data_IF_855434011661
#
_entry.id   IF_855434011661
#
_cell.length_a   1.000
_cell.length_b   1.000
_cell.length_c   1.000
_cell.angle_alpha   90.00
_cell.angle_beta   90.00
_cell.angle_gamma   90.00
#
_symmetry.space_group_name_H-M   'P 1'
#
loop_
_entity.id
_entity.type
_entity.pdbx_description
1 polymer ?
#
# COMPACT_ATOMS: atom_id res chain seq x y z
N UNK A 1 -26.65 10.16 17.56
CA UNK A 1 -25.94 10.16 16.55
C UNK A 1 -24.96 10.40 16.18
N UNK A 2 -24.52 11.88 15.62
CA UNK A 2 -23.51 12.95 15.66
C UNK A 2 -22.44 12.76 16.07
N UNK A 3 -22.71 13.26 17.40
CA UNK A 3 -21.40 12.84 18.35
C UNK A 3 -21.02 11.45 18.53
N UNK A 4 -21.17 10.26 17.98
CA UNK A 4 -20.64 8.91 18.23
C UNK A 4 -20.15 8.85 16.36
N UNK A 5 -20.40 9.57 15.98
CA UNK A 5 -19.79 9.68 14.50
C UNK A 5 -18.77 10.33 14.23
N UNK A 6 -18.61 11.20 15.41
CA UNK A 6 -17.36 12.71 15.40
C UNK A 6 -16.56 11.08 16.55
N UNK A 7 -16.11 10.66 17.30
CA UNK A 7 -15.95 9.64 18.25
C UNK A 7 -15.58 8.77 17.65
N UNK A 8 -16.03 8.19 16.24
CA UNK A 8 -15.50 7.33 15.43
C UNK A 8 -14.63 7.83 14.52
N UNK A 9 -14.51 8.54 13.88
CA UNK A 9 -13.78 9.58 12.99
C UNK A 9 -12.58 9.74 13.58
N UNK A 10 -12.55 10.43 15.01
CA UNK A 10 -11.79 10.86 15.86
C UNK A 10 -10.45 9.31 15.99
N UNK A 11 -11.09 8.60 16.16
CA UNK A 11 -10.79 7.31 16.73
C UNK A 11 -9.72 6.82 15.56
N UNK A 12 -10.64 6.92 14.37
CA UNK A 12 -9.84 6.57 13.08
C UNK A 12 -8.60 7.56 12.68
N UNK A 13 -8.89 8.81 13.02
CA UNK A 13 -7.36 9.65 12.95
C UNK A 13 -5.94 8.96 13.33
N UNK A 14 -6.62 8.86 14.90
CA UNK A 14 -5.43 8.22 15.62
C UNK A 14 -5.02 6.95 15.64
N UNK A 15 -5.89 6.11 14.58
CA UNK A 15 -4.97 4.74 14.76
C UNK A 15 -3.41 4.49 14.67
N UNK A 16 -2.44 5.72 13.84
CA UNK A 16 -1.20 4.96 13.80
C UNK A 16 -0.95 5.37 14.92
N UNK A 17 -1.03 5.85 16.62
CA UNK A 17 -0.81 5.91 17.53
C UNK A 17 -1.50 4.77 18.72
N UNK A 18 -2.78 4.65 18.23
CA UNK A 18 -3.19 3.20 18.82
C UNK A 18 -2.23 2.06 18.43
N UNK A 19 -2.18 2.05 17.38
CA UNK A 19 -1.46 0.92 16.48
C UNK A 19 -0.01 0.95 16.81
N UNK A 20 0.62 1.86 16.91
CA UNK A 20 2.47 1.79 17.72
C UNK A 20 1.77 1.86 19.34
N UNK A 21 1.06 2.50 20.00
CA UNK A 21 0.86 2.21 21.78
C UNK A 21 0.46 0.71 21.61
N UNK A 22 0.03 -0.29 21.39
CA UNK A 22 -0.17 -1.43 21.44
C UNK A 22 1.20 -2.55 21.03
N UNK A 23 1.70 -1.84 20.25
CA UNK A 23 3.31 -2.65 20.02
C UNK A 23 4.11 -2.60 21.07
N UNK A 24 4.53 -1.22 21.21
CA UNK A 24 5.43 -0.72 22.56
C UNK A 24 4.96 -0.89 23.93
N UNK A 25 3.65 -0.97 24.32
CA UNK A 25 3.39 -1.05 25.67
C UNK A 25 1.83 -1.68 25.26
N UNK A 26 1.96 -3.62 25.12
CA UNK A 26 0.60 -3.53 25.03
C UNK A 26 -0.30 -4.05 26.37
N UNK A 27 0.13 -3.40 27.54
CA UNK A 27 -0.10 -3.57 28.83
C UNK A 27 -0.79 -2.44 29.05
N UNK A 28 -0.43 -0.93 28.88
CA UNK A 28 -1.09 0.40 28.99
C UNK A 28 -2.86 0.61 28.75
N UNK A 29 -2.97 1.97 29.18
CA UNK A 29 -4.40 1.91 28.87
C UNK A 29 -5.03 1.91 27.85
N UNK A 30 -3.95 2.74 26.49
CA UNK A 30 -4.40 3.05 25.28
C UNK A 30 -4.54 1.40 24.53
N UNK A 31 -3.18 0.78 24.51
CA UNK A 31 -3.13 -0.81 24.40
C UNK A 31 -3.49 -1.74 24.55
N UNK A 32 -4.89 -1.87 25.60
CA UNK A 32 -5.63 -2.25 25.84
C UNK A 32 -6.87 -2.14 25.33
N UNK A 33 -6.94 -0.72 24.94
CA UNK A 33 -8.54 -0.38 24.00
C UNK A 33 -8.67 -0.70 22.58
N UNK A 34 -7.63 -1.16 22.44
CA UNK A 34 -7.33 -1.72 20.99
C UNK A 34 -7.61 -2.86 21.14
N UNK A 35 -7.45 -4.24 21.99
CA UNK A 35 -8.04 -5.45 22.44
C UNK A 35 -9.62 -5.44 22.07
N UNK A 36 -10.41 -4.33 22.12
CA UNK A 36 -11.60 -4.58 21.99
C UNK A 36 -12.35 -4.54 20.50
N UNK A 37 -12.90 -5.25 19.83
CA UNK A 37 -13.10 -5.87 18.61
C UNK A 37 -13.72 -4.57 17.86
N UNK A 38 -14.59 -3.39 18.36
CA UNK A 38 -15.10 -2.71 17.45
C UNK A 38 -13.77 -1.38 17.40
N UNK A 39 -13.14 -1.47 18.49
CA UNK A 39 -11.66 -0.57 18.11
C UNK A 39 -10.81 -0.90 16.81
N UNK A 40 -10.56 -2.40 17.23
CA UNK A 40 -9.80 -2.90 16.06
C UNK A 40 -10.28 -3.14 14.31
N UNK A 41 -11.68 -2.85 15.04
CA UNK A 41 -12.45 -2.94 13.12
C UNK A 41 -11.99 -1.36 12.93
N UNK A 42 -12.69 -0.27 13.31
CA UNK A 42 -12.75 1.38 13.21
C UNK A 42 -10.95 1.26 12.51
N UNK A 43 -9.82 1.04 13.47
CA UNK A 43 -8.62 0.87 12.65
C UNK A 43 -8.14 0.36 11.56
N UNK A 44 -8.76 -0.90 11.52
CA UNK A 44 -8.13 -1.76 10.17
C UNK A 44 -9.16 -1.13 8.91
N UNK A 45 -10.61 -0.51 9.07
CA UNK A 45 -10.87 -0.47 8.09
C UNK A 45 -10.26 1.59 7.87
N UNK A 46 -10.22 2.33 8.76
CA UNK A 46 -9.38 3.57 8.78
C UNK A 46 -7.71 3.60 8.11
N UNK A 47 -7.06 2.63 8.42
CA UNK A 47 -5.80 1.98 7.79
C UNK A 47 -6.26 1.59 6.23
N UNK A 48 -7.15 0.90 5.97
CA UNK A 48 -7.51 0.29 4.79
C UNK A 48 -7.99 1.60 3.72
N UNK A 49 -8.90 3.01 4.37
CA UNK A 49 -8.92 4.38 3.91
C UNK A 49 -7.77 5.34 3.63
N UNK A 50 -7.17 5.18 4.41
CA UNK A 50 -5.73 5.66 4.28
C UNK A 50 -4.44 5.13 3.10
N UNK A 51 -4.75 4.14 3.17
CA UNK A 51 -4.34 2.82 1.35
C UNK A 51 -5.02 3.26 0.66
N UNK A 52 -6.14 2.91 0.44
CA UNK A 52 -6.22 3.51 -0.93
C UNK A 52 -6.25 5.16 -1.21
N UNK A 53 -6.54 6.22 -0.44
CA UNK A 53 -5.86 7.86 -0.20
C UNK A 53 -4.51 7.90 -0.81
N UNK A 54 -3.72 6.83 -0.10
CA UNK A 54 -2.04 6.83 -0.92
C UNK A 54 -1.97 6.18 -2.19
N UNK A 55 -2.67 5.39 -2.35
CA UNK A 55 -3.10 5.32 -4.18
C UNK A 55 -3.45 6.00 -5.04
N UNK A 56 -4.45 6.83 -4.51
CA UNK A 56 -4.92 7.92 -5.39
C UNK A 56 -3.77 8.95 -5.37
N UNK A 57 -2.93 9.43 -4.69
CA UNK A 57 -2.14 10.14 -4.03
C UNK A 57 -0.75 9.76 -5.16
N UNK A 58 -0.55 8.22 -5.25
CA UNK A 58 0.44 7.95 -5.81
C UNK A 58 0.24 8.67 -7.04
N UNK A 59 -1.04 8.11 -7.41
CA UNK A 59 -1.59 8.53 -9.36
C UNK A 59 -1.46 10.24 -9.05
N UNK A 60 -1.32 11.14 -7.93
CA UNK A 60 -1.05 12.76 -8.41
C UNK A 60 0.19 12.97 -7.97
N UNK A 61 1.02 12.38 -8.45
CA UNK A 61 2.77 12.17 -7.70
C UNK A 61 2.99 13.44 -8.32
N UNK A 62 3.00 14.32 -9.45
CA UNK A 62 3.09 15.43 -9.62
C UNK A 62 2.86 16.86 -8.42
N UNK A 63 1.70 16.52 -7.85
CA UNK A 63 1.18 17.25 -7.18
C UNK A 63 1.58 17.35 -6.06
N UNK A 64 1.86 16.30 -5.40
CA UNK A 64 2.62 15.91 -4.15
C UNK A 64 4.17 16.35 -4.50
N UNK A 65 5.34 16.23 -5.26
CA UNK A 65 6.29 16.50 -5.41
C UNK A 65 6.22 18.20 -5.67
N UNK A 66 5.53 18.86 -6.14
CA UNK A 66 4.84 20.30 -6.05
C UNK A 66 4.54 21.04 -4.69
N UNK A 67 3.99 20.74 -4.02
CA UNK A 67 3.46 20.54 -2.80
C UNK A 67 4.76 20.25 -1.67
N UNK A 68 5.37 19.59 -1.81
CA UNK A 68 6.76 19.32 -1.18
C UNK A 68 7.59 20.26 -1.42
N UNK A 69 7.83 21.41 -2.56
CA UNK A 69 8.57 22.00 -2.83
C UNK A 69 10.30 21.41 -3.30
N UNK A 70 10.32 19.82 -3.72
CA UNK A 70 10.95 19.26 -4.30
C UNK A 70 10.84 19.18 -5.68
N UNK A 71 11.27 21.05 -6.08
CA UNK A 71 10.94 20.79 -7.68
C UNK A 71 12.44 20.31 -8.44
N UNK A 72 12.28 18.71 -8.48
CA UNK A 72 13.22 18.54 -9.49
C UNK A 72 12.92 18.86 -10.86
N UNK A 73 13.74 18.88 -11.75
CA UNK A 73 13.56 19.31 -13.28
C UNK A 73 13.63 18.17 -13.76
N UNK A 74 12.63 16.67 -13.19
CA UNK A 74 13.06 15.86 -13.00
C UNK A 74 11.23 14.88 -14.24
N UNK A 75 10.54 16.60 -14.64
CA UNK A 75 9.67 15.75 -15.02
C UNK A 75 9.72 14.44 -16.80
N UNK A 76 11.11 14.41 -17.20
CA UNK A 76 11.05 13.46 -18.09
C UNK A 76 12.34 12.24 -17.25
N UNK A 77 12.46 12.18 -16.08
CA UNK A 77 12.67 10.99 -15.18
C UNK A 77 11.68 10.22 -14.74
N UNK A 78 10.78 10.65 -14.83
CA UNK A 78 9.57 10.18 -13.96
C UNK A 78 8.76 9.23 -15.53
N UNK A 79 9.23 9.82 -16.94
CA UNK A 79 8.14 9.62 -18.01
C UNK A 79 9.81 8.02 -18.59
N UNK A 80 10.56 7.94 -17.78
CA UNK A 80 11.27 7.29 -18.41
C UNK A 80 11.32 5.49 -18.52
N UNK A 81 11.61 4.63 -18.81
CA UNK A 81 11.88 3.29 -18.57
C UNK A 81 12.23 3.22 -17.14
N UNK A 82 11.79 2.37 -16.50
CA UNK A 82 12.84 2.40 -15.35
C UNK A 82 12.68 2.98 -14.20
N UNK A 83 11.82 4.11 -13.82
CA UNK A 83 11.91 5.43 -12.89
C UNK A 83 11.83 4.72 -11.67
N UNK A 84 12.98 5.12 -10.92
CA UNK A 84 13.31 4.90 -9.48
C UNK A 84 11.62 4.88 -8.61
N UNK A 85 11.47 3.88 -7.76
CA UNK A 85 10.13 3.88 -7.06
C UNK A 85 10.29 5.55 -5.85
N UNK A 86 9.12 5.96 -5.89
CA UNK A 86 8.98 7.12 -4.91
C UNK A 86 8.48 6.70 -3.86
N UNK A 87 8.94 7.91 -2.79
CA UNK A 87 8.42 7.41 -0.96
C UNK A 87 7.09 7.12 -1.33
N UNK A 88 6.25 7.67 -1.64
CA UNK A 88 4.77 6.86 -1.52
C UNK A 88 4.50 5.37 -1.95
N UNK A 89 5.22 5.21 -3.38
CA UNK A 89 5.41 3.17 -3.67
C UNK A 89 6.28 2.87 -2.64
N UNK A 90 7.19 3.26 -1.82
CA UNK A 90 7.82 2.61 -0.99
C UNK A 90 6.99 2.08 0.39
N UNK A 91 6.25 3.44 0.81
CA UNK A 91 4.87 3.01 1.70
C UNK A 91 3.77 2.17 1.37
N UNK A 92 3.41 2.35 0.11
CA UNK A 92 2.62 1.70 -0.74
C UNK A 92 3.21 -0.06 -0.45
N UNK A 93 4.40 -0.20 -0.84
CA UNK A 93 5.14 -1.53 -1.39
C UNK A 93 4.53 -2.22 0.22
N UNK A 94 5.56 -1.34 1.65
CA UNK A 94 5.51 -2.05 2.98
C UNK A 94 4.13 -2.17 3.04
N UNK A 95 3.10 -1.64 3.19
CA UNK A 95 1.83 -1.56 2.97
C UNK A 95 0.85 -3.39 2.87
N UNK A 96 1.29 -3.04 1.50
CA UNK A 96 1.13 -4.60 0.75
C UNK A 96 1.64 -5.63 0.93
N UNK A 97 3.01 -5.77 1.78
CA UNK A 97 3.73 -6.65 2.02
C UNK A 97 2.94 -7.13 3.55
N UNK A 98 2.20 -6.23 4.08
CA UNK A 98 1.97 -6.68 5.28
C UNK A 98 0.04 -7.23 5.11
N UNK A 99 -0.65 -6.89 3.92
CA UNK A 99 -1.56 -7.64 2.80
C UNK A 99 -1.11 -9.06 2.76
N UNK A 100 -0.40 -8.97 2.22
CA UNK A 100 0.18 -10.56 1.78
C UNK A 100 0.56 -11.33 3.19
N UNK A 101 1.13 -10.64 4.21
CA UNK A 101 1.53 -11.46 5.31
C UNK A 101 0.62 -11.79 5.99
N UNK A 102 -0.42 -11.12 6.22
CA UNK A 102 -2.12 -11.58 6.47
C UNK A 102 -2.82 -12.70 6.13
N UNK A 103 -2.99 -12.74 4.94
CA UNK A 103 -3.41 -13.39 3.88
C UNK A 103 -2.71 -14.59 4.10
N UNK A 104 -1.79 -15.15 3.99
CA UNK A 104 -0.49 -16.13 4.30
C UNK A 104 -1.45 -16.90 5.36
N UNK A 105 -1.29 -15.99 6.21
CA UNK A 105 -1.62 -16.28 7.80
C UNK A 105 -3.04 -17.14 7.77
N UNK A 106 -3.87 -16.24 7.05
CA UNK A 106 -5.25 -16.88 7.18
C UNK A 106 -5.45 -17.96 6.19
N UNK A 107 -4.73 -18.33 5.34
CA UNK A 107 -5.15 -19.49 4.72
C UNK A 107 -4.54 -20.60 4.92
N UNK A 108 -3.65 -20.14 6.25
CA UNK A 108 -2.16 -21.48 6.87
C UNK A 108 -3.72 -21.55 7.98
N UNK A 109 -4.33 -20.71 9.03
CA UNK A 109 -5.15 -21.08 9.97
C UNK A 109 -6.18 -21.69 9.41
N UNK A 110 -6.64 -21.23 8.09
CA UNK A 110 -8.49 -21.75 7.80
C UNK A 110 -7.95 -23.43 7.32
N UNK A 111 -7.13 -23.30 6.03
CA UNK A 111 -7.00 -24.52 5.12
C UNK A 111 -7.42 -24.24 3.70
N UNK A 112 -6.82 -24.58 2.53
CA UNK A 112 -7.41 -24.05 1.34
C UNK A 112 -8.55 -24.41 0.93
N UNK A 113 -9.34 -25.64 1.31
CA UNK A 113 -10.60 -25.34 0.68
C UNK A 113 -11.51 -24.64 1.38
N UNK A 114 -11.42 -24.38 2.67
CA UNK A 114 -12.62 -23.49 3.35
C UNK A 114 -12.07 -21.81 2.69
N UNK A 115 -10.80 -21.38 2.36
CA UNK A 115 -10.46 -20.45 1.84
C UNK A 115 -10.99 -20.12 0.77
N UNK A 116 -10.74 -21.32 -0.25
CA UNK A 116 -11.93 -20.82 -1.74
C UNK A 116 -12.96 -20.68 -1.87
N UNK A 117 -13.65 -21.43 -0.98
CA UNK A 117 -15.05 -21.57 -0.83
C UNK A 117 -15.47 -19.75 -0.35
N UNK A 118 -14.84 -18.95 0.17
CA UNK A 118 -15.14 -17.68 0.19
C UNK A 118 -14.88 -16.84 -0.42
N UNK A 119 -15.77 -16.37 -1.57
CA UNK A 119 -16.16 -15.57 -2.66
C UNK A 119 -14.65 -13.80 -2.53
N UNK A 120 -14.48 -13.53 -1.06
CA UNK A 120 -13.93 -12.76 -0.59
C UNK A 120 -12.34 -12.59 -0.66
N UNK A 121 -11.93 -13.85 -0.21
CA UNK A 121 -10.81 -14.33 0.39
C UNK A 121 -10.17 -14.69 -1.34
N UNK A 122 -10.92 -15.45 -2.41
CA UNK A 122 -10.51 -15.32 -3.78
C UNK A 122 -10.33 -14.05 -4.18
N UNK A 123 -11.03 -12.75 -3.98
CA UNK A 123 -11.25 -11.18 -4.49
C UNK A 123 -9.84 -11.04 -3.76
N UNK A 124 -9.15 -11.09 -2.78
CA UNK A 124 -8.12 -10.39 -1.80
C UNK A 124 -6.93 -11.33 -2.65
N UNK A 125 -6.98 -12.61 -2.54
CA UNK A 125 -5.90 -13.27 -3.53
C UNK A 125 -5.19 -12.92 -4.85
N UNK A 126 -6.44 -12.48 -5.39
CA UNK A 126 -6.20 -12.19 -6.67
C UNK A 126 -5.33 -10.54 -7.15
N UNK A 127 -5.94 -9.77 -6.05
CA UNK A 127 -5.94 -8.69 -5.73
C UNK A 127 -4.42 -8.54 -5.40
N UNK A 128 -3.77 -9.59 -3.79
CA UNK A 128 -2.46 -9.58 -3.88
C UNK A 128 -1.36 -10.04 -4.54
N UNK A 129 -2.33 -11.17 -5.59
CA UNK A 129 -1.34 -11.71 -6.86
C UNK A 129 -0.88 -10.22 -7.41
N UNK A 130 -1.86 -9.13 -8.20
CA UNK A 130 -1.47 -8.24 -9.03
C UNK A 130 -0.77 -7.45 -8.58
N UNK A 131 -0.81 -6.98 -7.17
CA UNK A 131 0.28 -6.03 -6.23
C UNK A 131 1.68 -7.04 -7.27
N UNK A 132 1.87 -8.47 -6.25
CA UNK A 132 2.99 -8.85 -6.43
C UNK A 132 3.63 -8.58 -8.34
N UNK A 133 2.37 -9.48 -9.11
CA UNK A 133 2.87 -9.23 -10.66
C UNK A 133 3.27 -7.81 -10.95
N UNK A 134 3.19 -6.66 -10.31
CA UNK A 134 3.41 -5.11 -10.43
C UNK A 134 4.45 -5.27 -10.14
N UNK A 135 4.85 -5.39 -9.24
CA UNK A 135 6.24 -5.33 -8.26
C UNK A 135 7.35 -5.65 -8.84
N UNK A 136 6.87 -7.19 -9.40
CA UNK A 136 8.00 -8.16 -10.53
C UNK A 136 8.43 -7.28 -11.48
N UNK A 137 7.24 -6.29 -12.19
CA UNK A 137 7.30 -6.44 -13.90
C UNK A 137 8.49 -4.76 -13.55
N UNK A 138 7.99 -3.83 -12.29
CA UNK A 138 8.84 -3.11 -12.21
C UNK A 138 10.21 -3.54 -12.11
N UNK A 139 10.63 -4.17 -11.10
CA UNK A 139 11.96 -5.06 -10.82
C UNK A 139 12.54 -5.36 -12.09
N UNK A 140 11.87 -5.83 -13.29
CA UNK A 140 12.32 -6.33 -14.48
C UNK A 140 12.93 -5.41 -15.34
N UNK A 141 11.74 -4.01 -15.12
CA UNK A 141 12.09 -2.73 -16.17
C UNK A 141 13.11 -2.47 -15.76
N UNK A 142 13.65 -1.97 -14.11
CA UNK A 142 14.66 -1.54 -13.81
C UNK A 142 15.99 -2.22 -13.66
N UNK A 143 15.83 -3.37 -13.98
CA UNK A 143 16.72 -4.26 -14.52
C UNK A 143 17.48 -4.52 -15.78
N UNK A 144 16.62 -4.53 -16.64
CA UNK A 144 16.67 -4.44 -17.90
C UNK A 144 17.34 -2.58 -18.45
N UNK A 145 16.95 -1.56 -17.86
CA UNK A 145 17.74 -0.67 -18.07
C UNK A 145 18.90 -0.45 -17.47
N UNK A 146 19.14 -1.23 -16.15
CA UNK A 146 20.26 -1.23 -15.67
C UNK A 146 21.43 -1.90 -16.83
N UNK A 147 21.11 -2.86 -16.95
CA UNK A 147 22.26 -4.02 -18.31
C UNK A 147 22.11 -3.18 -19.37
N UNK A 148 21.26 -2.61 -20.34
CA UNK A 148 20.69 -1.63 -20.97
C UNK A 148 21.25 -0.24 -20.98
N UNK A 149 22.27 0.81 -20.69
CA UNK A 149 21.99 1.84 -20.24
C UNK A 149 21.18 2.63 -22.32
N UNK A 150 21.20 2.36 -23.11
CA UNK A 150 20.64 2.62 -24.19
C UNK A 150 19.07 2.13 -24.18
N UNK A 151 18.72 1.74 -23.44
CA UNK A 151 17.33 1.13 -23.00
C UNK A 151 16.46 2.46 -22.33
N UNK A 152 17.22 3.23 -22.03
CA UNK A 152 16.68 4.36 -21.43
C UNK A 152 15.66 5.12 -22.63
N UNK A 153 14.98 4.84 -22.64
CA UNK A 153 13.84 5.48 -24.07
C UNK A 153 12.74 6.39 -23.56
N UNK A 154 12.32 7.32 -24.05
CA UNK A 154 11.09 8.35 -23.52
C UNK A 154 10.05 7.15 -24.27
N UNK A 155 9.04 7.53 -23.31
CA UNK A 155 7.56 6.94 -23.58
C UNK A 155 7.23 7.06 -24.80
N UNK A 156 7.55 7.58 -25.69
CA UNK A 156 7.06 7.60 -27.28
C UNK A 156 7.83 6.59 -27.97
N UNK A 157 8.81 5.99 -27.69
CA UNK A 157 9.72 5.12 -28.60
C UNK A 157 9.38 3.59 -27.54
N UNK A 158 8.89 3.32 -26.84
CA UNK A 158 8.52 1.92 -26.09
C UNK A 158 7.46 0.87 -26.46
N UNK A 159 8.18 -0.33 -26.71
CA UNK A 159 7.52 -1.31 -27.76
C UNK A 159 6.43 -1.11 -26.70
N UNK A 160 5.37 -2.03 -27.37
CA UNK A 160 3.56 -2.38 -27.43
C UNK A 160 3.94 -3.18 -25.79
N UNK A 161 4.42 -4.30 -25.93
CA UNK A 161 5.11 -5.15 -25.07
C UNK A 161 5.96 -5.14 -23.94
N UNK A 162 5.98 -3.51 -23.31
CA UNK A 162 7.56 -2.96 -21.76
C UNK A 162 6.65 -3.79 -20.58
N UNK A 163 7.81 -4.27 -20.01
CA UNK A 163 7.28 -4.57 -18.44
C UNK A 163 6.88 -3.65 -17.80
#
# INVERSE_FOLDING_TARGET
>A
MVLQAFEIVRIGILFPFFSAAYIVAPHSMIGQTMRKPFIKFICHSASYLVFLFMLILASQRQFLQSFLGLQEEDEELATRRGAKPSLVEWIILSYVGGLIWSEIKQLWDVGLEEYVRDMWNVIDFITNSLYVATVSLRIVSIYQVQQNPESDLRREDWDAWDP
#
